data_IF_505395127634
#
_entry.id   IF_505395127634
#
_cell.length_a   1.000
_cell.length_b   1.000
_cell.length_c   1.000
_cell.angle_alpha   90.00
_cell.angle_beta   90.00
_cell.angle_gamma   90.00
#
_symmetry.space_group_name_H-M   'P 1'
#
loop_
_entity.id
_entity.type
_entity.pdbx_description
1 polymer ?
#
# COMPACT_ATOMS: atom_id res chain seq x y z
N UNK A 1 34.42 -2.33 -38.93
CA UNK A 1 33.43 -1.71 -37.70
C UNK A 1 32.47 -2.11 -37.48
N UNK A 2 31.45 -1.68 -38.18
CA UNK A 2 30.33 -1.54 -37.94
C UNK A 2 29.16 -2.98 -37.05
N UNK A 3 29.59 -3.80 -37.23
CA UNK A 3 29.51 -5.02 -36.89
C UNK A 3 29.22 -5.74 -35.38
N UNK A 4 30.14 -5.07 -34.91
CA UNK A 4 30.13 -5.10 -33.03
C UNK A 4 29.70 -3.82 -32.47
N UNK A 5 29.49 -2.92 -33.04
CA UNK A 5 28.21 -1.60 -32.33
C UNK A 5 26.81 -2.66 -32.38
N UNK A 6 26.26 -3.47 -33.67
CA UNK A 6 24.99 -4.07 -32.98
C UNK A 6 24.98 -5.55 -32.71
N UNK A 7 26.33 -5.62 -32.39
CA UNK A 7 26.27 -7.01 -31.74
C UNK A 7 26.22 -6.35 -29.78
N UNK A 8 27.26 -5.13 -29.79
CA UNK A 8 26.74 -4.71 -28.45
C UNK A 8 25.40 -4.25 -28.16
N UNK A 9 24.94 -3.30 -29.22
CA UNK A 9 23.56 -2.81 -29.09
C UNK A 9 22.57 -4.14 -28.27
N UNK A 10 22.48 -5.26 -29.11
CA UNK A 10 21.52 -6.39 -28.76
C UNK A 10 21.75 -7.23 -27.59
N UNK A 11 23.19 -7.08 -27.34
CA UNK A 11 23.77 -7.24 -25.92
C UNK A 11 22.84 -6.36 -24.91
N UNK A 12 23.19 -4.85 -25.06
CA UNK A 12 22.42 -3.77 -24.14
C UNK A 12 21.03 -4.05 -24.16
N UNK A 13 20.43 -4.45 -25.47
CA UNK A 13 19.03 -4.49 -25.31
C UNK A 13 18.40 -5.66 -24.58
N UNK A 14 19.00 -7.07 -25.01
CA UNK A 14 18.40 -8.18 -24.02
C UNK A 14 18.84 -7.68 -22.56
N UNK A 15 19.72 -7.62 -22.06
CA UNK A 15 19.94 -7.02 -21.12
C UNK A 15 19.29 -6.04 -20.28
N UNK A 16 18.98 -5.14 -20.96
CA UNK A 16 17.70 -3.83 -20.67
C UNK A 16 16.49 -5.08 -20.19
N UNK A 17 15.99 -5.78 -21.51
CA UNK A 17 14.82 -6.11 -21.51
C UNK A 17 14.67 -7.25 -19.85
N UNK A 18 15.64 -8.25 -19.85
CA UNK A 18 15.90 -8.98 -18.73
C UNK A 18 15.94 -8.17 -17.67
N UNK A 19 16.42 -6.89 -17.15
CA UNK A 19 16.52 -5.90 -15.78
C UNK A 19 15.01 -5.60 -16.02
N UNK A 20 14.20 -5.53 -17.09
CA UNK A 20 12.63 -4.50 -17.04
C UNK A 20 11.42 -5.95 -16.63
N UNK A 21 11.96 -7.12 -17.11
CA UNK A 21 11.03 -8.18 -16.58
C UNK A 21 11.59 -8.70 -15.26
N UNK A 22 12.48 -8.49 -14.91
CA UNK A 22 12.86 -8.59 -13.58
C UNK A 22 12.40 -7.60 -12.66
N UNK A 23 12.26 -6.63 -12.96
CA UNK A 23 11.54 -5.83 -11.75
C UNK A 23 10.53 -5.58 -12.38
N UNK A 24 9.62 -6.15 -12.76
CA UNK A 24 8.08 -5.83 -13.23
C UNK A 24 7.30 -6.28 -11.91
N UNK A 25 6.55 -5.40 -11.40
CA UNK A 25 5.34 -5.67 -10.84
C UNK A 25 4.15 -6.23 -11.30
N UNK A 26 3.58 -7.44 -11.45
CA UNK A 26 2.24 -7.92 -11.94
C UNK A 26 1.07 -7.49 -10.70
N UNK A 27 0.52 -6.47 -11.18
CA UNK A 27 -0.68 -6.27 -10.11
C UNK A 27 -1.93 -6.79 -10.54
N UNK A 28 -2.68 -7.67 -9.87
CA UNK A 28 -3.99 -8.32 -10.07
C UNK A 28 -4.87 -7.97 -8.81
N UNK A 29 -6.36 -8.40 -8.84
CA UNK A 29 -7.44 -7.81 -8.18
C UNK A 29 -8.05 -9.31 -8.13
N UNK A 30 -7.89 -9.47 -7.02
CA UNK A 30 -7.88 -11.30 -6.18
C UNK A 30 -9.50 -11.36 -5.18
N UNK A 31 -10.36 -10.76 -5.40
CA UNK A 31 -10.96 -10.38 -4.78
C UNK A 31 -12.15 -11.57 -4.42
N UNK A 32 -12.49 -12.53 -5.52
CA UNK A 32 -12.85 -13.89 -5.75
C UNK A 32 -12.55 -14.88 -4.97
N UNK A 33 -11.09 -14.94 -4.79
CA UNK A 33 -10.45 -16.28 -4.47
C UNK A 33 -11.29 -16.20 -2.64
N UNK A 34 -11.44 -17.34 -2.26
CA UNK A 34 -11.80 -18.03 -1.40
C UNK A 34 -11.64 -17.40 0.13
N UNK A 35 -10.40 -17.15 0.38
CA UNK A 35 -9.63 -16.40 1.52
C UNK A 35 -9.82 -14.99 1.64
N UNK A 36 -10.47 -14.32 0.36
CA UNK A 36 -10.21 -13.10 0.45
C UNK A 36 -11.97 -12.22 -0.08
N UNK A 37 -12.75 -13.23 -0.61
CA UNK A 37 -14.39 -12.75 -0.74
C UNK A 37 -14.83 -12.27 -0.37
N UNK A 38 -14.54 -12.09 1.55
CA UNK A 38 -15.35 -11.84 2.32
C UNK A 38 -14.81 -10.57 2.61
N UNK A 39 -13.84 -10.00 2.15
CA UNK A 39 -13.02 -8.51 2.43
C UNK A 39 -14.40 -7.61 1.82
N UNK A 40 -13.88 -7.21 0.58
CA UNK A 40 -14.70 -6.28 -0.13
C UNK A 40 -16.16 -6.16 0.78
N UNK A 41 -16.29 -4.62 0.89
CA UNK A 41 -17.39 -4.32 1.73
C UNK A 41 -17.37 -3.87 2.80
N UNK A 42 -16.61 -4.66 3.62
CA UNK A 42 -16.48 -4.17 5.13
C UNK A 42 -15.99 -2.87 5.63
N UNK A 43 -16.91 -2.35 6.49
CA UNK A 43 -16.03 -1.03 6.96
C UNK A 43 -15.24 -0.99 8.32
N UNK A 44 -14.28 0.10 8.54
CA UNK A 44 -13.47 -0.13 9.63
C UNK A 44 -13.40 1.40 9.52
N UNK A 45 -13.16 1.94 11.38
CA UNK A 45 -13.00 3.48 11.64
C UNK A 45 -11.35 3.31 12.15
N UNK A 46 -10.80 4.46 11.68
CA UNK A 46 -9.55 4.66 12.04
C UNK A 46 -9.69 5.08 13.86
N UNK A 47 -8.94 4.55 14.71
CA UNK A 47 -8.40 4.18 15.72
C UNK A 47 -7.13 5.43 16.24
N UNK A 48 -6.42 5.88 15.09
CA UNK A 48 -5.61 7.27 15.42
C UNK A 48 -5.10 7.59 14.00
N UNK A 49 -5.03 8.62 14.21
CA UNK A 49 -4.48 9.62 13.11
C UNK A 49 -2.94 9.36 12.34
N UNK A 50 -3.18 9.16 11.07
CA UNK A 50 -2.54 8.09 10.19
C UNK A 50 -2.17 9.34 8.55
N UNK A 51 -0.98 9.38 8.14
CA UNK A 51 -0.71 9.99 7.35
C UNK A 51 -1.19 9.40 5.91
N UNK A 52 -1.44 10.06 4.82
CA UNK A 52 -1.11 9.94 3.61
C UNK A 52 -0.05 9.87 2.96
N UNK A 53 0.65 9.41 2.26
CA UNK A 53 1.63 9.36 1.67
C UNK A 53 1.93 8.48 0.45
N UNK A 54 3.24 8.75 -0.44
CA UNK A 54 4.01 7.87 -1.26
C UNK A 54 5.39 7.72 -0.33
N UNK A 55 5.64 6.35 -0.74
CA UNK A 55 6.64 5.49 -0.68
C UNK A 55 7.71 5.73 -1.68
N UNK A 56 8.97 5.55 -1.99
CA UNK A 56 10.00 5.67 -2.95
C UNK A 56 9.65 3.89 -3.66
N UNK A 57 9.98 3.25 -2.20
CA UNK A 57 10.35 1.64 -2.43
C UNK A 57 9.16 1.01 -2.72
N UNK A 58 7.88 1.98 -2.85
CA UNK A 58 6.52 0.97 -2.69
C UNK A 58 5.98 1.31 -3.87
N UNK A 59 5.73 1.05 -4.78
CA UNK A 59 5.18 1.12 -6.06
C UNK A 59 3.65 0.84 -5.43
N UNK A 60 3.04 2.02 -5.59
CA UNK A 60 0.94 1.49 -5.50
C UNK A 60 0.61 2.57 -6.30
N UNK A 61 -0.65 2.47 -7.03
CA UNK A 61 -1.43 3.00 -8.09
C UNK A 61 -2.02 4.04 -7.08
N UNK A 62 -2.06 3.90 -5.92
CA UNK A 62 -2.95 4.92 -5.06
C UNK A 62 -2.12 5.13 -3.52
N UNK A 63 -2.05 6.50 -3.30
CA UNK A 63 -1.39 7.08 -1.77
C UNK A 63 -1.92 5.98 -0.84
N UNK A 64 -0.65 5.51 -0.38
CA UNK A 64 -0.76 4.61 1.42
C UNK A 64 -1.25 5.37 2.38
N UNK A 65 -1.75 4.45 3.43
CA UNK A 65 -2.24 5.28 4.55
C UNK A 65 -1.48 3.85 5.53
N UNK A 66 -0.71 4.97 6.65
CA UNK A 66 -0.03 4.55 8.11
C UNK A 66 0.58 5.57 8.32
N UNK A 67 1.33 5.00 10.27
CA UNK A 67 2.11 6.12 10.64
C UNK A 67 3.51 5.50 11.20
N UNK A 68 3.96 6.37 11.59
CA UNK A 68 5.27 5.86 12.68
C UNK A 68 4.93 5.12 13.66
N UNK A 69 4.02 4.06 14.00
CA UNK A 69 3.45 3.73 15.46
C UNK A 69 4.48 1.74 15.34
N UNK A 70 5.73 2.76 16.20
CA UNK A 70 6.63 1.24 16.62
C UNK A 70 5.90 0.45 17.58
N UNK A 71 4.64 0.88 18.14
CA UNK A 71 4.22 -0.13 19.07
C UNK A 71 2.87 -1.20 18.29
N UNK A 72 2.78 -0.74 16.84
CA UNK A 72 1.81 -1.69 15.92
C UNK A 72 2.37 -2.58 15.10
N UNK A 73 3.76 -2.87 15.33
CA UNK A 73 4.36 -3.84 13.97
C UNK A 73 4.72 -3.36 12.93
N UNK A 74 3.69 -3.16 12.30
CA UNK A 74 4.12 -2.78 10.66
C UNK A 74 3.30 -1.15 11.17
N UNK A 75 4.90 -0.91 11.32
CA UNK A 75 5.19 0.69 11.33
C UNK A 75 6.20 1.55 10.01
N UNK A 76 6.11 2.87 9.62
CA UNK A 76 6.84 3.44 8.64
C UNK A 76 7.65 4.38 9.71
N UNK A 77 8.80 3.70 9.42
CA UNK A 77 9.98 4.57 10.40
C UNK A 77 10.18 5.99 9.61
N UNK A 78 10.39 5.95 8.65
CA UNK A 78 10.69 7.55 7.81
C UNK A 78 9.51 8.42 7.85
N UNK A 79 8.06 8.20 8.69
CA UNK A 79 7.23 9.08 8.85
C UNK A 79 7.41 9.54 9.87
N UNK A 80 7.56 10.81 10.43
CA UNK A 80 7.19 11.47 12.05
C UNK A 80 6.62 10.76 12.79
N UNK A 81 6.88 10.84 13.95
CA UNK A 81 6.77 10.23 15.17
C UNK A 81 4.90 10.24 15.78
N UNK A 82 4.59 12.33 15.43
CA UNK A 82 3.52 12.77 15.52
C UNK A 82 3.00 13.43 14.26
N UNK A 83 1.69 12.56 14.56
CA UNK A 83 0.41 12.98 13.22
C UNK A 83 0.20 14.06 12.88
N UNK A 84 0.73 15.23 12.59
CA UNK A 84 0.39 16.47 12.09
C UNK A 84 0.00 17.17 10.46
N UNK A 85 -0.70 18.38 10.62
CA UNK A 85 -0.76 19.09 9.05
C UNK A 85 0.36 19.62 8.64
N UNK A 86 1.20 19.92 9.66
CA UNK A 86 2.26 21.06 9.36
C UNK A 86 3.24 20.26 8.65
N UNK A 87 3.10 18.54 8.51
CA UNK A 87 4.15 17.38 7.80
C UNK A 87 3.54 17.39 6.63
N UNK A 88 2.49 17.86 6.03
CA UNK A 88 1.83 17.77 4.83
C UNK A 88 2.83 18.78 3.49
N UNK A 89 2.94 18.06 2.66
CA UNK A 89 4.14 18.63 1.50
C UNK A 89 5.54 18.23 1.82
N UNK A 90 5.77 17.77 2.81
CA UNK A 90 7.07 17.20 3.05
C UNK A 90 7.41 16.02 2.43
N UNK A 91 8.87 15.63 1.83
CA UNK A 91 9.53 14.57 1.12
C UNK A 91 11.12 14.82 2.10
N UNK A 92 10.94 13.63 2.11
CA UNK A 92 12.49 12.91 2.96
C UNK A 92 13.33 12.31 1.93
N UNK A 93 13.23 12.05 0.80
CA UNK A 93 13.96 10.98 0.06
C UNK A 93 13.40 9.70 0.06
N UNK A 94 12.56 9.22 1.31
CA UNK A 94 11.68 8.05 1.41
C UNK A 94 10.27 8.12 1.19
N UNK A 95 9.64 9.00 1.87
CA UNK A 95 8.47 9.23 1.61
C UNK A 95 8.02 10.53 1.46
N UNK A 96 7.01 11.15 0.72
CA UNK A 96 6.15 12.39 0.33
C UNK A 96 5.10 12.06 1.33
N UNK A 97 4.87 13.08 2.27
CA UNK A 97 3.51 13.31 2.82
C UNK A 97 2.69 14.17 1.90
N UNK A 98 0.86 13.38 1.85
CA UNK A 98 0.14 13.95 0.98
C UNK A 98 -0.59 14.67 1.50
N UNK A 99 -1.09 14.15 2.95
CA UNK A 99 -2.51 14.50 3.56
C UNK A 99 -2.56 13.67 4.94
N UNK A 100 -3.75 13.99 5.96
CA UNK A 100 -3.36 13.37 7.20
C UNK A 100 -4.99 12.55 7.06
N UNK A 101 -5.09 11.53 7.84
CA UNK A 101 -6.53 11.20 8.04
C UNK A 101 -6.37 11.05 9.61
N UNK A 102 -7.75 11.35 9.98
CA UNK A 102 -7.80 11.79 11.39
C UNK A 102 -8.91 10.56 11.98
N UNK A 103 -8.07 10.01 13.36
CA UNK A 103 -8.91 9.28 14.01
C UNK A 103 -10.74 9.17 13.90
N UNK A 104 -11.33 7.99 13.88
CA UNK A 104 -12.87 8.58 13.78
C UNK A 104 -13.35 8.46 12.06
N UNK A 105 -12.40 8.57 11.45
CA UNK A 105 -12.69 8.42 9.87
C UNK A 105 -12.97 7.07 9.93
N UNK A 106 -14.01 6.77 8.67
CA UNK A 106 -14.36 5.65 8.33
C UNK A 106 -13.83 5.42 7.19
N UNK A 107 -13.67 4.19 6.65
CA UNK A 107 -13.40 4.04 5.59
C UNK A 107 -14.08 2.35 4.79
N UNK A 108 -14.04 1.79 3.85
CA UNK A 108 -14.60 0.52 3.20
C UNK A 108 -13.56 -0.44 2.17
N UNK A 109 -13.10 -1.18 2.83
CA UNK A 109 -12.35 -2.34 1.52
C UNK A 109 -13.35 -2.17 0.74
N UNK A 110 -12.69 -1.69 -0.53
CA UNK A 110 -13.36 -2.24 -2.11
C UNK A 110 -12.84 -3.08 -2.94
N UNK A 111 -11.13 -3.09 -2.84
CA UNK A 111 -11.01 -4.46 -3.48
C UNK A 111 -9.86 -5.08 -2.66
N UNK A 112 -8.93 -6.08 -3.10
CA UNK A 112 -8.11 -6.78 -2.30
C UNK A 112 -6.67 -6.99 -3.77
N UNK A 113 -5.68 -6.27 -3.71
CA UNK A 113 -4.72 -6.34 -4.27
C UNK A 113 -3.70 -7.44 -4.11
N UNK A 114 -3.23 -8.04 -4.74
CA UNK A 114 -1.85 -9.04 -5.14
C UNK A 114 -1.09 -8.75 -6.19
N UNK A 115 0.20 -7.68 -5.37
CA UNK A 115 1.31 -7.54 -6.31
C UNK A 115 2.19 -8.38 -6.31
N UNK A 116 2.64 -9.19 -7.41
CA UNK A 116 3.55 -10.15 -7.43
C UNK A 116 4.87 -9.84 -8.29
N UNK A 117 6.11 -9.64 -7.51
CA UNK A 117 6.97 -10.00 -8.37
C UNK A 117 8.06 -11.34 -8.05
N UNK A 118 9.34 -11.18 -8.75
CA UNK A 118 9.88 -12.62 -9.36
C UNK A 118 9.94 -13.13 -7.51
N UNK A 119 10.32 -12.14 -6.03
CA UNK A 119 10.91 -12.91 -5.16
C UNK A 119 9.52 -12.71 -4.02
N UNK A 120 8.93 -11.98 -4.49
CA UNK A 120 7.85 -11.42 -3.71
C UNK A 120 6.51 -11.15 -3.89
N UNK A 121 5.22 -12.26 -3.10
CA UNK A 121 4.16 -11.65 -3.36
C UNK A 121 3.30 -10.91 -2.25
N UNK A 122 2.81 -9.68 -1.99
CA UNK A 122 2.27 -9.10 -1.41
C UNK A 122 0.53 -8.88 -1.55
N UNK A 123 0.01 -9.12 -0.62
CA UNK A 123 -1.06 -8.42 -0.52
C UNK A 123 -1.56 -6.98 0.02
N UNK A 124 -2.09 -6.26 -0.72
CA UNK A 124 -2.85 -4.94 -0.04
C UNK A 124 -4.49 -4.97 -0.30
N UNK A 125 -4.69 -3.95 0.46
CA UNK A 125 -6.36 -3.70 0.14
C UNK A 125 -6.50 -1.92 0.03
N UNK A 126 -7.40 -2.00 -1.07
CA UNK A 126 -8.02 -0.74 -1.53
C UNK A 126 -9.00 -0.16 -0.59
N UNK A 127 -9.06 0.46 0.02
CA UNK A 127 -9.61 1.16 0.46
C UNK A 127 -10.39 2.54 -0.16
N UNK A 128 -11.61 3.10 0.37
CA UNK A 128 -12.72 4.23 0.18
C UNK A 128 -12.77 4.75 1.59
N UNK A 129 -12.11 5.91 1.65
CA UNK A 129 -12.68 7.09 2.87
C UNK A 129 -13.95 7.17 2.87
N UNK A 130 -14.72 7.77 3.97
CA UNK A 130 -16.28 7.71 3.71
C UNK A 130 -16.39 9.08 5.04
N UNK A 131 -17.08 10.05 4.44
CA UNK A 131 -17.83 10.73 3.22
C UNK A 131 -16.73 10.60 2.38
N UNK A 132 -16.63 10.31 0.83
CA UNK A 132 -15.58 10.23 -0.19
C UNK A 132 -15.40 12.11 -0.45
N UNK A 133 -16.78 12.90 -0.83
CA UNK A 133 -16.10 14.53 -0.71
C UNK A 133 -15.56 14.69 -0.59
N UNK A 134 -15.37 14.28 1.29
CA UNK A 134 -14.26 15.42 2.31
C UNK A 134 -13.29 14.84 2.61
N UNK A 135 -12.82 14.28 1.42
CA UNK A 135 -11.19 13.48 1.62
C UNK A 135 -10.25 13.91 -0.07
N UNK A 136 -9.50 14.48 -0.14
CA UNK A 136 -8.68 14.94 -1.31
C UNK A 136 -8.25 13.85 -1.90
N UNK A 137 -7.85 12.99 -1.12
CA UNK A 137 -7.50 11.47 -1.33
C UNK A 137 -8.24 10.33 -0.62
N UNK A 138 -9.71 10.07 -1.67
CA UNK A 138 -10.54 9.25 -1.27
C UNK A 138 -10.20 8.01 -1.01
N UNK A 139 -9.52 7.30 -1.98
CA UNK A 139 -9.25 6.22 -2.47
C UNK A 139 -7.58 5.98 -2.19
N UNK A 140 -7.41 5.32 -0.50
CA UNK A 140 -5.96 4.64 -0.17
C UNK A 140 -5.81 3.01 -0.91
N UNK A 141 -4.15 3.29 -0.74
CA UNK A 141 -3.72 1.75 -0.48
C UNK A 141 -3.22 1.38 1.05
N UNK A 142 -3.91 0.23 1.73
CA UNK A 142 -3.84 0.33 3.41
C UNK A 142 -3.13 -0.55 3.44
N UNK A 143 -2.00 -0.95 2.54
CA UNK A 143 -0.31 -1.73 3.44
C UNK A 143 0.31 -1.64 4.52
N UNK A 144 0.35 -0.49 4.91
CA UNK A 144 0.90 -0.31 6.28
C UNK A 144 0.43 -0.60 7.53
N UNK A 145 -1.20 -0.73 7.31
CA UNK A 145 -2.21 -0.63 8.45
C UNK A 145 -2.72 -2.20 8.40
N UNK A 146 -1.91 -3.21 7.72
CA UNK A 146 -1.94 -4.76 7.88
C UNK A 146 -1.22 -5.57 8.38
N UNK A 147 -1.67 -6.76 8.85
CA UNK A 147 -0.40 -7.61 9.69
C UNK A 147 -0.92 -8.26 8.61
N UNK A 148 0.45 -8.64 8.04
CA UNK A 148 0.81 -9.61 7.00
C UNK A 148 1.47 -10.90 7.38
N UNK A 149 1.33 -11.39 8.31
CA UNK A 149 1.64 -12.15 9.02
C UNK A 149 1.00 -13.77 8.73
N UNK A 150 -0.38 -13.59 8.76
CA UNK A 150 -1.16 -14.96 7.85
C UNK A 150 -0.92 -15.31 6.58
N UNK A 151 -0.53 -13.97 5.51
CA UNK A 151 -0.05 -14.35 4.33
C UNK A 151 0.83 -15.46 4.62
N UNK A 152 1.70 -16.09 4.80
CA UNK A 152 2.73 -16.59 5.23
C UNK A 152 1.87 -17.83 5.83
N UNK A 153 0.77 -18.33 6.17
CA UNK A 153 -0.23 -19.54 5.77
C UNK A 153 -1.50 -19.71 4.81
N UNK A 154 -1.49 -18.62 4.24
CA UNK A 154 -1.99 -18.55 2.57
C UNK A 154 -3.45 -17.55 3.02
N UNK A 155 -3.52 -17.68 4.46
CA UNK A 155 -4.38 -16.06 4.54
C UNK A 155 -4.61 -15.34 4.51
N UNK A 156 -5.86 -14.09 4.78
CA UNK A 156 -5.52 -13.01 4.29
C UNK A 156 -4.93 -12.33 5.44
N UNK A 157 -4.06 -11.32 4.95
CA UNK A 157 -4.06 -9.84 5.46
C UNK A 157 -5.31 -9.45 6.73
N UNK A 158 -5.20 -9.01 7.58
CA UNK A 158 -6.25 -8.50 9.10
C UNK A 158 -6.09 -6.78 8.69
N UNK A 159 -6.25 -5.78 9.12
CA UNK A 159 -6.31 -4.73 9.74
C UNK A 159 -6.05 -4.57 11.15
N UNK A 160 -4.87 -4.08 11.57
CA UNK A 160 -4.48 -4.53 12.70
C UNK A 160 -5.02 -3.33 13.73
N UNK A 161 -5.45 -4.09 14.86
CA UNK A 161 -6.33 -3.34 15.82
C UNK A 161 -4.58 -2.40 16.49
N UNK A 162 -5.61 -1.74 16.81
CA UNK A 162 -4.86 -0.19 16.95
C UNK A 162 -4.64 0.96 15.50
N UNK A 163 -4.69 0.71 14.13
CA UNK A 163 -5.24 1.45 13.14
C UNK A 163 -6.58 1.59 12.89
N UNK A 164 -7.16 0.53 13.41
CA UNK A 164 -8.57 0.92 13.02
C UNK A 164 -9.49 -0.42 13.38
N UNK A 165 -10.86 -0.25 13.52
CA UNK A 165 -11.39 -1.46 13.93
C UNK A 165 -12.50 -1.86 13.12
N UNK A 166 -13.12 -3.05 12.87
CA UNK A 166 -14.50 -3.44 11.75
C UNK A 166 -15.22 -2.56 12.65
N UNK A 167 -16.26 -1.68 11.64
CA UNK A 167 -17.60 -0.96 12.29
C UNK A 167 -18.69 -2.15 12.14
N UNK A 168 -18.63 -2.90 13.46
CA UNK A 168 -20.04 -3.95 13.50
C UNK A 168 -21.66 -2.72 13.26
N UNK A 169 -22.57 -3.39 12.15
CA UNK A 169 -23.71 -2.75 11.78
C UNK A 169 -24.67 -3.52 13.16
N UNK A 170 -24.44 -2.60 14.02
CA UNK A 170 -25.66 -3.30 15.23
C UNK A 170 -26.80 -3.02 14.73
#
# INVERSE_FOLDING_TARGET
MTKWIWGLAAVVAIVSLVVLQRNGTKTAYVNGLPEYTMLPGREYIFERDCYVFKARDRKSSYPLVGANAPDLGNSVPYLPTTVTEKSVGTDNGKVRILDVVRTGTRFRIVSVRRDQTRNETTISLEILLLPEDQHKYPRLDAFYILDHSPETHGSAPAVITGYAVERVKL
#
